data_IF_376527875029
#
_entry.id   IF_376527875029
#
_cell.length_a   1.000
_cell.length_b   1.000
_cell.length_c   1.000
_cell.angle_alpha   90.00
_cell.angle_beta   90.00
_cell.angle_gamma   90.00
#
_symmetry.space_group_name_H-M   'P 1'
#
loop_
_entity.id
_entity.type
_entity.pdbx_description
1 polymer ?
#
# COMPACT_ATOMS: atom_id res chain seq x y z
N UNK A 1 15.61 -15.11 2.30
CA UNK A 1 15.64 -13.51 1.52
C UNK A 1 16.83 -13.15 1.72
N UNK A 2 17.84 -12.34 1.49
CA UNK A 2 18.54 -11.29 1.39
C UNK A 2 17.29 -10.03 1.52
N UNK A 3 17.93 -8.59 2.61
CA UNK A 3 16.99 -8.16 3.09
C UNK A 3 17.05 -6.76 1.83
N UNK A 4 15.78 -7.24 1.21
CA UNK A 4 15.96 -6.47 -0.22
C UNK A 4 15.20 -5.11 0.37
N UNK A 5 16.02 -3.85 0.30
CA UNK A 5 15.91 -2.15 0.64
C UNK A 5 15.89 -1.64 0.00
N UNK A 6 14.47 -0.43 -0.28
CA UNK A 6 14.78 0.51 -1.12
C UNK A 6 14.87 2.04 0.38
N UNK A 7 16.23 2.20 -0.17
CA UNK A 7 16.44 3.43 0.85
C UNK A 7 15.70 4.82 0.02
N UNK A 8 15.70 5.62 1.29
CA UNK A 8 14.98 6.83 0.79
C UNK A 8 16.55 8.19 0.64
N UNK A 9 16.31 9.00 -0.52
CA UNK A 9 17.47 9.74 -0.50
C UNK A 9 17.79 10.51 0.40
N UNK A 10 16.64 10.74 1.70
CA UNK A 10 17.04 11.48 2.86
C UNK A 10 16.19 10.59 4.14
N UNK A 11 16.89 10.64 5.15
CA UNK A 11 15.90 9.76 6.15
C UNK A 11 14.63 10.93 7.00
N UNK A 12 13.65 9.69 6.88
CA UNK A 12 12.37 10.40 7.32
C UNK A 12 12.26 10.85 8.74
N UNK A 13 12.07 12.24 8.78
CA UNK A 13 11.67 12.91 10.20
C UNK A 13 10.54 12.10 10.74
N UNK A 14 11.09 12.25 12.71
CA UNK A 14 10.51 11.60 13.74
C UNK A 14 9.37 12.91 13.54
N UNK A 15 7.83 12.50 14.10
CA UNK A 15 7.34 13.78 14.67
C UNK A 15 6.44 12.61 15.02
N UNK A 16 4.93 13.81 15.72
CA UNK A 16 4.02 13.20 16.15
C UNK A 16 2.44 14.07 15.82
N UNK A 17 1.66 13.62 15.42
CA UNK A 17 0.59 13.80 14.87
C UNK A 17 -0.21 14.31 16.21
N UNK A 18 -0.08 16.06 16.17
CA UNK A 18 -1.69 16.45 17.23
C UNK A 18 -2.71 16.57 16.81
N UNK A 19 -3.01 17.08 15.78
CA UNK A 19 -4.05 16.97 15.02
C UNK A 19 -4.92 16.37 13.35
N UNK A 20 -5.64 15.94 13.09
CA UNK A 20 -6.06 15.74 11.69
C UNK A 20 -7.19 16.68 11.72
N UNK A 21 -7.19 17.34 10.67
CA UNK A 21 -7.50 18.65 10.41
C UNK A 21 -8.74 18.99 9.55
N UNK A 22 -8.45 17.76 8.64
CA UNK A 22 -9.01 17.38 7.30
C UNK A 22 -8.71 16.26 6.52
N UNK A 23 -9.09 15.90 5.82
CA UNK A 23 -8.64 14.15 4.56
C UNK A 23 -7.14 14.74 4.04
N UNK A 24 -6.72 15.84 4.26
CA UNK A 24 -5.67 16.07 3.40
C UNK A 24 -4.44 16.48 4.25
N UNK A 25 -4.59 17.38 5.57
CA UNK A 25 -3.61 17.95 6.66
C UNK A 25 -3.75 17.50 7.44
N UNK A 26 -2.46 16.86 8.25
CA UNK A 26 -2.06 16.71 9.91
C UNK A 26 -1.60 18.07 10.37
N UNK A 27 -2.00 18.37 11.59
CA UNK A 27 -0.99 18.93 12.43
C UNK A 27 -0.02 18.49 12.94
N UNK A 28 1.30 18.39 12.73
CA UNK A 28 2.67 17.36 13.87
C UNK A 28 3.22 18.30 14.22
N UNK A 29 4.28 17.92 15.35
CA UNK A 29 5.11 18.45 16.05
C UNK A 29 6.10 17.96 15.68
N UNK A 30 7.28 18.60 15.90
CA UNK A 30 8.38 18.16 15.52
C UNK A 30 9.65 19.16 16.72
N UNK A 31 9.64 18.47 17.40
CA UNK A 31 10.97 18.94 18.22
C UNK A 31 10.04 20.59 19.41
N UNK A 32 8.78 20.09 19.20
CA UNK A 32 7.93 21.33 20.05
C UNK A 32 7.62 22.66 19.06
N UNK A 33 7.80 22.19 17.83
CA UNK A 33 7.22 23.51 16.70
C UNK A 33 6.09 22.81 15.78
N UNK A 34 5.00 23.15 16.03
CA UNK A 34 3.85 22.70 15.24
C UNK A 34 3.26 23.51 14.05
N UNK A 35 3.56 22.40 12.78
CA UNK A 35 3.54 22.73 11.42
C UNK A 35 2.57 21.77 10.81
N UNK A 36 1.95 21.82 9.69
CA UNK A 36 1.38 21.70 8.49
C UNK A 36 2.22 20.68 8.20
N UNK A 37 1.53 19.11 7.96
CA UNK A 37 2.29 18.26 7.22
C UNK A 37 0.75 17.69 5.87
N UNK A 38 1.43 17.33 4.92
CA UNK A 38 0.69 17.07 4.16
C UNK A 38 0.23 15.20 4.35
N UNK A 39 -1.26 14.48 4.40
CA UNK A 39 -1.76 13.24 4.80
C UNK A 39 -1.94 13.03 3.39
N UNK A 40 -1.21 11.98 2.42
CA UNK A 40 -1.43 11.27 1.58
C UNK A 40 -2.45 10.53 1.16
N UNK A 41 -3.02 9.84 1.89
CA UNK A 41 -4.35 9.05 2.09
C UNK A 41 -5.88 9.52 2.73
N UNK A 42 -6.66 10.35 1.43
CA UNK A 42 -7.51 10.91 1.29
C UNK A 42 -8.64 10.22 2.15
N UNK A 43 -8.77 8.99 2.46
CA UNK A 43 -9.53 7.75 2.87
C UNK A 43 -9.73 8.00 4.27
N UNK A 44 -10.39 7.12 5.07
CA UNK A 44 -9.94 6.52 6.64
C UNK A 44 -9.00 6.27 6.57
N UNK A 45 -7.97 6.43 7.76
CA UNK A 45 -6.35 5.76 7.89
C UNK A 45 -6.78 4.85 9.41
N UNK A 46 -6.38 3.55 9.22
CA UNK A 46 -6.33 2.71 10.35
C UNK A 46 -7.77 2.61 11.08
N UNK A 47 -9.13 2.84 10.44
CA UNK A 47 -10.37 3.31 11.32
C UNK A 47 -10.07 4.17 12.07
N UNK A 48 -9.58 4.81 12.35
CA UNK A 48 -9.32 5.82 13.21
C UNK A 48 -10.15 7.61 12.46
N UNK A 49 -10.77 8.00 12.90
CA UNK A 49 -11.84 9.00 12.32
C UNK A 49 -10.87 9.95 12.55
N UNK A 50 -11.02 11.17 11.95
CA UNK A 50 -10.23 12.56 11.92
C UNK A 50 -10.04 13.34 13.59
N UNK A 51 -10.94 13.50 13.81
CA UNK A 51 -11.35 13.92 15.21
C UNK A 51 -10.15 13.42 16.11
N UNK A 52 -9.93 12.01 15.92
CA UNK A 52 -9.45 11.28 16.75
C UNK A 52 -7.80 10.86 17.00
N UNK A 53 -7.17 11.75 15.71
CA UNK A 53 -5.86 11.53 15.29
C UNK A 53 -5.07 12.44 16.15
N UNK A 54 -4.38 11.89 17.53
CA UNK A 54 -3.75 12.88 18.43
C UNK A 54 -2.90 11.91 18.95
N UNK A 55 -1.55 12.53 19.23
CA UNK A 55 -0.39 11.62 20.11
C UNK A 55 0.31 10.66 19.54
N UNK A 56 -0.01 10.31 18.02
CA UNK A 56 0.43 9.21 17.03
C UNK A 56 1.53 9.67 16.57
N UNK A 57 2.59 9.09 16.99
CA UNK A 57 4.03 8.91 15.94
C UNK A 57 4.06 9.05 14.59
N UNK A 58 4.56 9.52 14.16
CA UNK A 58 4.46 9.51 12.33
C UNK A 58 5.76 9.27 12.02
N UNK A 59 6.11 9.23 10.79
CA UNK A 59 7.76 9.48 9.84
C UNK A 59 7.07 10.48 8.92
N UNK A 60 7.80 11.23 8.23
CA UNK A 60 7.52 12.58 7.91
C UNK A 60 9.00 12.57 6.39
N UNK A 61 8.89 12.92 5.50
CA UNK A 61 9.50 13.22 4.36
C UNK A 61 9.68 14.82 4.55
N UNK A 62 10.18 15.60 4.28
CA UNK A 62 10.80 17.11 3.83
C UNK A 62 10.77 17.63 2.77
N UNK A 63 10.16 17.67 1.57
CA UNK A 63 10.28 17.96 0.24
C UNK A 63 10.89 19.22 0.26
N UNK A 64 11.34 20.16 1.34
CA UNK A 64 11.68 21.48 0.96
C UNK A 64 10.75 22.80 0.70
N UNK A 65 11.95 23.54 0.86
CA UNK A 65 10.70 25.07 1.35
C UNK A 65 10.73 25.74 -0.14
N UNK A 66 11.10 25.23 -1.08
CA UNK A 66 11.03 26.29 -2.65
C UNK A 66 9.91 25.24 -3.38
N UNK A 67 8.85 24.57 -3.20
CA UNK A 67 8.14 23.55 -3.69
C UNK A 67 6.77 24.18 -4.27
N UNK A 68 6.33 24.26 -4.86
CA UNK A 68 4.76 24.29 -5.34
C UNK A 68 3.92 23.64 -4.55
N UNK A 69 4.31 23.33 -3.38
CA UNK A 69 3.28 22.52 -2.19
C UNK A 69 2.74 23.32 -1.43
N UNK A 70 1.91 23.14 -1.07
CA UNK A 70 1.05 24.13 0.44
C UNK A 70 1.99 23.60 1.64
N UNK A 71 2.07 22.17 1.82
CA UNK A 71 3.17 22.01 2.88
C UNK A 71 4.05 21.34 2.36
N UNK A 72 5.23 21.26 3.35
CA UNK A 72 6.93 20.95 3.47
C UNK A 72 6.89 19.77 3.60
N UNK A 73 6.18 19.12 4.32
CA UNK A 73 6.17 17.90 4.73
C UNK A 73 5.25 17.27 4.17
N UNK A 74 5.80 15.45 4.10
CA UNK A 74 4.35 15.01 4.12
C UNK A 74 4.24 13.64 4.88
N UNK A 75 3.31 12.90 5.60
CA UNK A 75 3.07 11.69 6.42
C UNK A 75 3.18 10.56 5.56
N UNK A 76 4.41 10.38 5.89
CA UNK A 76 4.98 8.47 5.20
C UNK A 76 3.86 7.74 5.53
N UNK A 77 4.22 7.66 7.30
CA UNK A 77 3.68 6.59 7.82
C UNK A 77 3.38 7.13 9.31
N UNK A 78 2.44 6.30 10.22
CA UNK A 78 1.86 6.21 11.47
C UNK A 78 2.42 5.09 12.05
N UNK A 79 3.01 5.60 13.24
CA UNK A 79 3.17 4.44 14.31
C UNK A 79 1.83 3.66 14.59
N UNK A 80 1.87 2.25 15.04
CA UNK A 80 1.00 1.85 15.23
C UNK A 80 1.30 0.67 17.04
N UNK A 81 2.52 1.14 17.98
CA UNK A 81 3.18 0.89 18.81
C UNK A 81 3.79 2.03 19.47
N UNK A 82 3.37 3.32 19.70
CA UNK A 82 4.45 4.37 20.54
C UNK A 82 5.68 4.83 19.76
N UNK A 83 5.62 4.53 18.35
CA UNK A 83 6.93 4.80 17.88
C UNK A 83 8.23 3.83 17.55
N UNK A 84 7.71 2.12 17.93
CA UNK A 84 8.65 1.18 17.43
C UNK A 84 8.57 0.69 16.04
N UNK A 85 7.49 0.85 15.86
CA UNK A 85 6.77 -0.22 14.47
C UNK A 85 5.80 0.96 14.01
N UNK A 86 6.08 1.40 12.58
CA UNK A 86 5.54 2.18 11.40
C UNK A 86 4.92 1.21 10.81
N UNK A 87 3.69 2.04 9.87
CA UNK A 87 2.88 1.52 9.04
C UNK A 87 2.63 2.21 7.77
N UNK A 88 3.01 2.56 6.94
CA UNK A 88 3.13 3.56 5.33
C UNK A 88 1.76 3.90 5.01
N UNK A 89 1.40 5.38 4.69
CA UNK A 89 -0.11 5.60 4.39
C UNK A 89 0.07 6.27 3.35
N UNK A 90 1.87 6.52 2.75
CA UNK A 90 1.28 6.82 1.62
C UNK A 90 1.14 5.99 0.30
N UNK A 91 0.15 6.00 -0.05
CA UNK A 91 -0.24 4.88 -1.49
C UNK A 91 0.93 4.38 -2.47
N UNK A 92 0.97 6.41 -2.73
CA UNK A 92 1.71 6.32 -4.46
C UNK A 92 3.22 5.73 -4.04
N UNK A 93 3.84 6.20 -2.95
CA UNK A 93 5.01 5.48 -2.67
C UNK A 93 5.28 4.06 -2.97
N UNK A 94 3.93 2.80 -2.60
CA UNK A 94 3.76 1.62 -2.75
C UNK A 94 4.60 1.10 -3.87
N UNK A 95 4.45 1.87 -5.15
CA UNK A 95 4.07 1.61 -6.67
C UNK A 95 5.50 2.15 -6.97
N UNK A 96 6.57 2.87 -6.05
CA UNK A 96 7.92 3.18 -5.81
C UNK A 96 8.77 1.79 -5.25
N UNK A 97 8.70 1.21 -4.29
CA UNK A 97 8.69 0.43 -3.26
C UNK A 97 8.49 -0.93 -4.17
N UNK A 98 7.17 -1.11 -4.80
CA UNK A 98 7.55 -2.58 -5.58
C UNK A 98 8.17 -2.53 -7.21
N UNK A 99 7.86 -1.51 -7.63
CA UNK A 99 9.23 -1.06 -8.53
C UNK A 99 11.11 -1.63 -8.05
N UNK A 100 11.09 -1.44 -7.04
CA UNK A 100 12.16 -1.46 -6.54
C UNK A 100 12.63 -3.24 -6.47
N UNK A 101 11.62 -3.82 -6.37
CA UNK A 101 11.39 -5.00 -5.38
C UNK A 101 11.10 -6.21 -6.55
N UNK A 102 11.07 -5.80 -7.61
CA UNK A 102 10.64 -6.05 -9.24
C UNK A 102 11.95 -6.57 -10.02
N UNK A 103 12.39 -5.29 -9.33
CA UNK A 103 13.86 -5.55 -10.95
C UNK A 103 15.69 -6.48 -9.84
N UNK A 104 14.23 -7.34 -8.57
CA UNK A 104 15.22 -8.03 -7.70
C UNK A 104 15.10 -9.67 -8.69
N UNK A 105 16.04 -10.50 -9.10
CA UNK A 105 15.26 -11.68 -9.62
C UNK A 105 14.89 -12.80 -8.61
N UNK A 106 15.09 -12.57 -7.20
CA UNK A 106 14.24 -13.43 -6.58
C UNK A 106 12.85 -13.18 -6.28
N UNK A 107 12.44 -11.74 -6.68
CA UNK A 107 10.98 -12.07 -6.76
C UNK A 107 10.79 -11.94 -7.96
N UNK A 108 11.37 -12.18 -9.09
CA UNK A 108 11.03 -11.93 -10.26
C UNK A 108 10.85 -13.76 -10.37
N UNK A 109 11.36 -14.56 -9.99
CA UNK A 109 11.13 -16.27 -10.36
C UNK A 109 9.71 -16.41 -9.09
N UNK A 110 10.07 -15.48 -7.99
CA UNK A 110 8.49 -16.14 -7.11
C UNK A 110 7.43 -15.69 -7.92
N UNK A 111 7.44 -14.45 -8.37
CA UNK A 111 5.74 -14.29 -9.15
C UNK A 111 6.11 -15.29 -10.69
N UNK A 112 6.91 -15.71 -11.08
CA UNK A 112 7.45 -16.14 -12.49
C UNK A 112 6.92 -15.25 -13.57
N UNK A 113 7.88 -14.04 -13.60
CA UNK A 113 7.88 -13.09 -14.58
C UNK A 113 9.11 -12.99 -14.91
N UNK A 114 8.84 -12.55 -15.75
CA UNK A 114 10.41 -12.51 -17.03
C UNK A 114 10.50 -10.61 -17.47
N UNK A 115 11.98 -10.58 -17.72
CA UNK A 115 12.44 -9.50 -18.43
C UNK A 115 12.58 -8.07 -18.03
N UNK A 116 12.69 -7.27 -18.60
CA UNK A 116 12.42 -5.72 -17.78
C UNK A 116 10.87 -5.55 -17.40
N UNK A 117 10.90 -4.53 -16.39
CA UNK A 117 9.89 -4.62 -15.41
C UNK A 117 9.56 -2.71 -15.84
N UNK A 118 8.18 -2.29 -17.17
CA UNK A 118 8.02 -1.01 -17.04
C UNK A 118 6.93 -0.71 -16.25
N UNK A 119 6.76 0.62 -16.35
CA UNK A 119 5.80 1.25 -15.48
C UNK A 119 4.52 1.56 -16.09
N UNK A 120 3.26 1.75 -16.01
CA UNK A 120 2.28 2.32 -16.53
C UNK A 120 1.33 1.97 -17.84
N UNK A 121 1.64 0.59 -17.83
CA UNK A 121 1.01 0.43 -19.44
C UNK A 121 -0.50 0.64 -19.63
N UNK A 122 -1.01 1.04 -20.72
CA UNK A 122 -2.21 1.17 -21.04
C UNK A 122 -2.35 -0.46 -21.29
N UNK A 123 -3.83 -0.77 -20.49
CA UNK A 123 -4.98 -2.39 -21.34
C UNK A 123 -6.32 -2.08 -21.31
N UNK A 124 -6.46 -2.09 -22.32
CA UNK A 124 -7.71 -2.15 -22.97
C UNK A 124 -8.24 -0.24 -22.51
N UNK A 125 -9.23 0.27 -21.55
CA UNK A 125 -9.53 0.83 -20.67
C UNK A 125 -8.82 1.87 -19.55
N UNK A 126 -7.92 0.89 -18.99
CA UNK A 126 -7.22 1.00 -17.66
C UNK A 126 -5.31 1.17 -17.70
N UNK A 127 -5.11 1.59 -17.23
CA UNK A 127 -3.79 1.99 -16.81
C UNK A 127 -3.66 0.72 -15.60
N UNK A 128 -2.70 -0.10 -15.85
CA UNK A 128 -1.85 -0.88 -15.02
C UNK A 128 -0.41 -0.46 -14.57
N UNK A 129 -0.19 -0.94 -13.11
CA UNK A 129 1.00 -0.47 -12.44
C UNK A 129 2.38 -0.41 -13.60
N UNK A 130 2.04 -1.90 -14.12
CA UNK A 130 3.81 -2.52 -14.77
C UNK A 130 3.23 -3.85 -15.42
N UNK A 131 4.39 -4.02 -16.42
CA UNK A 131 4.37 -4.68 -17.14
C UNK A 131 5.78 -5.29 -17.46
N UNK A 132 5.59 -6.57 -17.64
CA UNK A 132 6.65 -7.33 -17.61
C UNK A 132 6.76 -7.68 -19.18
N UNK A 133 7.82 -8.61 -19.53
CA UNK A 133 8.06 -9.03 -20.97
C UNK A 133 6.57 -10.11 -21.47
N UNK A 134 6.28 -11.16 -20.70
CA UNK A 134 5.28 -11.82 -20.47
C UNK A 134 4.07 -11.74 -20.06
N UNK A 135 3.81 -10.81 -18.97
CA UNK A 135 2.45 -10.40 -18.42
C UNK A 135 2.22 -8.75 -17.82
N UNK A 136 1.56 -8.52 -17.34
CA UNK A 136 1.14 -7.83 -16.51
C UNK A 136 0.91 -7.85 -14.86
N UNK A 137 1.02 -7.16 -14.45
CA UNK A 137 1.22 -6.85 -12.44
C UNK A 137 0.62 -5.62 -12.14
N UNK A 138 -0.78 -5.69 -11.82
CA UNK A 138 -1.19 -4.82 -10.94
C UNK A 138 -1.03 -4.67 -9.38
N UNK A 139 -1.25 -3.90 -8.72
CA UNK A 139 -0.81 -3.47 -7.71
C UNK A 139 -2.04 -2.90 -7.00
N UNK A 140 -2.20 -3.29 -5.49
CA UNK A 140 -3.40 -2.64 -5.03
C UNK A 140 -2.72 -2.62 -3.60
N UNK A 141 -2.40 -1.63 -2.94
CA UNK A 141 -1.99 -0.85 -1.92
C UNK A 141 -3.33 -0.31 -0.59
N UNK A 142 -3.31 -1.45 0.64
CA UNK A 142 -4.15 -1.48 1.54
C UNK A 142 -3.97 -0.46 2.28
N UNK A 143 -4.68 0.18 3.37
CA UNK A 143 -4.28 1.52 4.23
C UNK A 143 -5.75 0.88 5.48
N UNK A 144 -5.61 -0.48 5.82
CA UNK A 144 -6.23 -0.85 6.35
C UNK A 144 -5.95 -2.40 7.27
N UNK A 145 -6.88 -2.82 7.97
CA UNK A 145 -6.25 -4.42 8.91
C UNK A 145 -4.96 -4.22 9.70
N UNK A 146 -4.53 -2.28 9.78
CA UNK A 146 -3.55 -2.45 11.20
C UNK A 146 -3.70 -3.29 12.52
N UNK A 147 -4.92 -2.99 13.08
CA UNK A 147 -5.42 -3.92 13.91
C UNK A 147 -4.39 -5.10 15.03
N UNK A 148 -3.78 -6.12 14.00
CA UNK A 148 -3.49 -7.20 14.68
C UNK A 148 -2.14 -6.50 15.51
N UNK A 149 -1.04 -5.66 14.88
CA UNK A 149 -0.15 -5.08 15.30
C UNK A 149 -0.01 -3.52 15.95
N UNK A 150 -1.26 -2.80 16.10
CA UNK A 150 -1.63 -2.09 16.74
C UNK A 150 -1.62 -2.24 18.41
N UNK A 151 -0.94 -0.78 19.36
CA UNK A 151 -0.98 -0.70 20.39
C UNK A 151 -2.60 -1.05 20.98
N UNK A 152 -2.85 -1.36 22.62
CA UNK A 152 -4.48 -1.59 22.87
C UNK A 152 -4.67 -0.07 22.73
N UNK A 153 -4.28 1.21 23.01
CA UNK A 153 -4.28 2.65 22.74
C UNK A 153 -4.63 2.64 21.36
N UNK A 154 -4.23 2.25 20.68
CA UNK A 154 -4.74 2.70 19.14
C UNK A 154 -5.49 1.83 18.40
N UNK A 155 -6.07 0.68 19.01
CA UNK A 155 -7.19 -0.30 18.88
C UNK A 155 -8.58 0.24 19.44
N UNK A 156 -8.02 1.29 20.57
CA UNK A 156 -9.08 1.71 21.17
C UNK A 156 -9.96 3.11 20.06
N UNK A 157 -8.87 3.72 19.48
CA UNK A 157 -9.30 4.49 18.54
C UNK A 157 -9.57 4.17 16.95
N UNK A 158 -9.51 2.68 16.64
CA UNK A 158 -9.90 2.04 15.38
C UNK A 158 -10.93 1.70 15.27
N UNK A 159 -11.86 2.29 14.00
CA UNK A 159 -12.96 1.42 13.77
C UNK A 159 -12.81 0.20 12.68
N UNK A 160 -13.78 -0.90 12.62
CA UNK A 160 -13.71 -1.74 11.57
C UNK A 160 -14.17 -1.18 10.07
N UNK A 161 -12.81 -1.38 9.71
CA UNK A 161 -13.14 -0.58 8.36
C UNK A 161 -13.02 -2.06 7.21
N UNK A 162 -14.10 -1.62 5.81
CA UNK A 162 -13.81 -2.23 5.11
C UNK A 162 -13.26 -1.34 3.86
N UNK A 163 -12.15 -2.07 3.03
CA UNK A 163 -11.10 -1.57 2.10
C UNK A 163 -12.62 -1.86 0.65
N UNK A 164 -12.53 -0.28 0.01
CA UNK A 164 -13.14 -0.15 -1.03
C UNK A 164 -12.33 -1.40 -2.31
N UNK A 165 -12.82 -2.30 -2.53
CA UNK A 165 -12.50 -3.39 -3.81
C UNK A 165 -12.97 -3.06 -4.94
N UNK A 166 -14.20 -1.85 -5.65
CA UNK A 166 -14.56 -1.91 -6.27
C UNK A 166 -13.43 -1.51 -7.75
N UNK A 167 -12.34 -0.99 -7.56
CA UNK A 167 -11.62 -0.41 -8.77
C UNK A 167 -10.54 -1.98 -8.66
N UNK A 168 -9.83 -2.59 -7.56
CA UNK A 168 -9.48 -4.15 -7.84
C UNK A 168 -10.10 -4.90 -8.69
N UNK A 169 -11.85 -5.36 -8.18
CA UNK A 169 -12.65 -5.95 -8.86
C UNK A 169 -12.62 -5.14 -10.31
N UNK A 170 -12.02 -4.45 -11.20
CA UNK A 170 -12.42 -3.96 -12.36
C UNK A 170 -10.97 -4.26 -12.75
N UNK A 171 -10.26 -3.95 -12.06
CA UNK A 171 -8.96 -4.62 -12.82
C UNK A 171 -8.42 -5.88 -12.78
N UNK A 172 -9.14 -6.85 -11.93
CA UNK A 172 -9.04 -8.09 -12.36
C UNK A 172 -9.69 -8.55 -13.44
N UNK A 173 -11.23 -8.16 -13.53
CA UNK A 173 -11.55 -8.36 -14.55
C UNK A 173 -10.90 -8.29 -16.15
N UNK A 174 -10.22 -7.42 -16.28
CA UNK A 174 -9.74 -6.53 -17.72
C UNK A 174 -8.27 -7.42 -17.74
N UNK A 175 -7.63 -7.62 -16.50
CA UNK A 175 -6.65 -9.02 -16.42
C UNK A 175 -7.23 -10.49 -17.16
N UNK A 176 -8.44 -10.35 -16.41
CA UNK A 176 -8.98 -11.68 -17.05
C UNK A 176 -9.17 -11.82 -18.47
N UNK A 177 -9.56 -10.82 -18.50
CA UNK A 177 -9.88 -10.52 -19.95
C UNK A 177 -8.89 -10.76 -20.89
N UNK A 178 -7.37 -10.10 -20.71
CA UNK A 178 -6.11 -9.91 -21.49
C UNK A 178 -5.99 -11.54 -21.55
N UNK A 179 -5.81 -11.62 -20.30
CA UNK A 179 -5.69 -13.13 -20.30
C UNK A 179 -5.87 -14.91 -20.97
N UNK A 180 -7.48 -14.42 -21.12
CA UNK A 180 -8.00 -15.33 -21.94
C UNK A 180 -7.72 -14.69 -23.43
N UNK A 181 -7.73 -13.53 -24.00
CA UNK A 181 -7.54 -13.27 -25.25
C UNK A 181 -5.95 -13.44 -25.78
N UNK A 182 -5.32 -13.52 -24.89
CA UNK A 182 -3.93 -12.92 -25.04
C UNK A 182 -2.62 -14.16 -24.82
N UNK A 183 -3.25 -15.03 -23.85
CA UNK A 183 -2.32 -16.09 -23.04
C UNK A 183 -0.85 -15.52 -22.44
N UNK A 184 -1.39 -14.01 -22.25
CA UNK A 184 -0.50 -13.30 -21.53
C UNK A 184 -0.29 -13.86 -20.02
N UNK A 185 0.43 -13.45 -19.00
CA UNK A 185 0.24 -13.78 -17.74
C UNK A 185 -0.05 -12.60 -17.02
N UNK A 186 -0.94 -12.59 -15.98
CA UNK A 186 -1.56 -11.69 -15.03
C UNK A 186 -1.25 -11.79 -13.58
N UNK A 187 -1.10 -10.77 -12.70
CA UNK A 187 -0.61 -10.87 -11.65
C UNK A 187 -1.13 -9.60 -10.78
N UNK A 188 -1.74 -9.85 -9.67
CA UNK A 188 -2.35 -8.84 -8.61
C UNK A 188 -1.24 -8.80 -6.85
N UNK A 189 -0.70 -7.69 -7.04
CA UNK A 189 -0.06 -7.97 -5.78
C UNK A 189 -1.16 -6.90 -4.85
N UNK A 190 -1.54 -7.61 -3.79
CA UNK A 190 -1.88 -6.92 -2.76
C UNK A 190 -0.75 -6.13 -1.75
N UNK A 191 -0.66 -4.97 -1.69
CA UNK A 191 0.50 -4.38 -0.55
C UNK A 191 0.45 -3.93 0.50
N UNK A 192 1.01 -4.24 1.63
CA UNK A 192 0.29 -3.99 2.95
C UNK A 192 1.98 -3.04 3.57
N UNK A 193 2.21 -1.78 3.74
CA UNK A 193 3.30 -0.85 4.44
C UNK A 193 3.71 -1.46 5.93
N UNK A 194 3.78 -2.65 6.37
CA UNK A 194 3.48 -3.22 7.79
C UNK A 194 3.62 -4.59 7.41
N UNK A 195 3.70 -4.99 8.45
CA UNK A 195 3.51 -7.09 8.39
C UNK A 195 2.15 -7.23 9.32
N UNK A 196 1.36 -7.19 8.06
CA UNK A 196 -0.05 -7.67 7.73
C UNK A 196 0.12 -9.42 7.76
N UNK A 197 -1.05 -9.34 8.55
CA UNK A 197 -1.86 -10.90 8.06
C UNK A 197 -2.29 -11.28 6.43
N UNK A 198 -2.71 -12.29 6.70
CA UNK A 198 -2.88 -13.00 5.08
C UNK A 198 -4.55 -12.05 5.11
N UNK A 199 -4.19 -11.95 3.78
CA UNK A 199 -5.44 -10.64 3.50
C UNK A 199 -6.66 -11.66 2.95
N UNK A 200 -7.66 -11.27 3.43
CA UNK A 200 -9.42 -11.25 2.99
C UNK A 200 -10.32 -10.62 2.77
N UNK A 201 -11.11 -10.92 1.57
CA UNK A 201 -12.07 -9.91 1.32
C UNK A 201 -12.52 -9.35 2.16
N UNK A 202 -13.44 -8.10 2.25
CA UNK A 202 -14.00 -7.74 3.13
C UNK A 202 -15.61 -8.36 3.02
N UNK A 203 -15.89 -9.41 3.68
CA UNK A 203 -17.37 -10.05 3.68
C UNK A 203 -18.85 -9.19 4.18
N UNK A 204 -18.24 -8.28 4.32
CA UNK A 204 -19.66 -7.13 4.79
C UNK A 204 -19.97 -6.22 3.94
N UNK A 205 -18.76 -6.15 2.52
CA UNK A 205 -18.66 -5.03 1.29
C UNK A 205 -19.82 -5.59 0.20
N UNK A 206 -20.90 -4.28 0.25
CA UNK A 206 -22.21 -5.27 -0.97
C UNK A 206 -21.47 -5.65 -2.18
N UNK A 207 -20.15 -5.97 -2.63
CA UNK A 207 -20.14 -6.41 -3.92
C UNK A 207 -19.14 -7.56 -3.09
N UNK A 208 -19.05 -8.14 -2.57
CA UNK A 208 -18.42 -8.67 -2.44
C UNK A 208 -18.46 -10.19 -2.23
N UNK A 209 -19.93 -10.74 -3.17
CA UNK A 209 -20.15 -11.98 -3.61
C UNK A 209 -19.54 -11.79 -4.73
N UNK A 210 -19.68 -10.90 -5.60
CA UNK A 210 -19.43 -10.47 -6.80
C UNK A 210 -17.89 -10.39 -7.68
N UNK A 211 -17.56 -9.70 -6.21
CA UNK A 211 -15.96 -9.68 -6.47
C UNK A 211 -15.40 -11.39 -5.71
N UNK A 212 -15.93 -12.06 -5.12
CA UNK A 212 -15.47 -13.37 -4.84
C UNK A 212 -15.39 -14.55 -6.32
N UNK A 213 -16.50 -14.19 -6.51
CA UNK A 213 -16.99 -14.88 -8.30
C UNK A 213 -15.72 -14.52 -9.35
N UNK A 214 -15.53 -12.94 -9.24
CA UNK A 214 -14.51 -12.29 -10.24
C UNK A 214 -13.21 -13.23 -9.77
N UNK A 215 -12.97 -13.16 -8.78
CA UNK A 215 -11.36 -14.14 -8.12
C UNK A 215 -11.16 -15.28 -8.42
N UNK A 216 -12.24 -16.07 -8.38
CA UNK A 216 -12.82 -17.64 -9.11
C UNK A 216 -12.64 -17.73 -10.57
N UNK A 217 -13.38 -16.84 -11.34
CA UNK A 217 -13.05 -16.98 -12.82
C UNK A 217 -11.56 -16.10 -13.14
N UNK A 218 -11.22 -15.28 -12.30
CA UNK A 218 -9.33 -14.92 -12.50
C UNK A 218 -8.30 -16.28 -12.47
N UNK A 219 -8.64 -16.83 -11.02
CA UNK A 219 -7.86 -17.92 -10.94
C UNK A 219 -7.82 -19.05 -12.02
N UNK A 220 -8.89 -19.63 -12.26
CA UNK A 220 -9.61 -20.16 -13.36
C UNK A 220 -8.68 -20.34 -14.81
N UNK A 221 -8.90 -18.61 -15.30
CA UNK A 221 -7.82 -18.15 -16.57
C UNK A 221 -5.96 -18.15 -16.06
N UNK A 222 -5.85 -18.37 -14.58
CA UNK A 222 -4.18 -18.35 -14.53
C UNK A 222 -4.01 -16.86 -13.58
N UNK A 223 -4.96 -15.85 -13.87
CA UNK A 223 -4.53 -14.72 -12.63
C UNK A 223 -4.00 -15.18 -11.76
N UNK A 224 -2.52 -15.04 -11.08
CA UNK A 224 -1.99 -15.33 -9.98
C UNK A 224 -2.26 -13.95 -9.01
N UNK A 225 -2.56 -14.08 -7.80
CA UNK A 225 -2.70 -13.04 -6.37
C UNK A 225 -1.30 -13.88 -5.51
N UNK A 226 -0.77 -12.12 -5.62
CA UNK A 226 0.42 -12.17 -4.25
C UNK A 226 -0.25 -10.89 -2.94
N UNK A 227 0.71 -11.54 -2.18
CA UNK A 227 0.47 -10.70 -1.00
C UNK A 227 2.03 -9.72 -0.78
N UNK A 228 2.31 -8.63 -0.39
CA UNK A 228 3.26 -8.20 -0.29
C UNK A 228 3.51 -7.34 0.94
N UNK A 229 4.25 -7.67 2.21
CA UNK A 229 4.19 -6.72 3.43
C UNK A 229 5.96 -6.15 3.34
N UNK A 230 6.09 -4.43 3.40
CA UNK A 230 6.71 -4.18 3.53
C UNK A 230 7.01 -2.98 4.91
N UNK A 231 8.27 -3.13 5.74
CA UNK A 231 8.25 -2.62 6.63
C UNK A 231 8.60 -0.87 6.64
N UNK A 232 8.76 -0.21 6.75
CA UNK A 232 8.87 1.19 7.13
C UNK A 232 9.45 1.89 8.17
N UNK A 233 11.15 1.93 7.33
CA UNK A 233 11.73 3.17 9.16
C UNK A 233 12.03 4.13 8.50
N UNK A 234 12.75 4.81 9.44
CA UNK A 234 13.07 6.65 8.92
C UNK A 234 14.20 6.67 7.77
N UNK A 235 14.93 5.34 7.45
CA UNK A 235 15.82 4.94 6.45
C UNK A 235 15.86 4.04 5.26
N UNK A 236 14.60 3.37 5.11
CA UNK A 236 14.70 2.59 4.31
C UNK A 236 12.85 2.00 4.11
N UNK A 237 12.41 1.24 3.17
CA UNK A 237 11.18 0.52 2.78
C UNK A 237 12.23 -1.16 2.60
N UNK A 238 11.33 -1.56 3.72
CA UNK A 238 12.21 -3.54 3.31
C UNK A 238 11.23 -4.07 2.82
N UNK A 239 11.53 -5.04 2.36
CA UNK A 239 10.53 -5.91 1.67
C UNK A 239 10.67 -7.57 3.03
N UNK A 240 9.44 -7.73 4.18
CA UNK A 240 9.62 -8.41 4.60
C UNK A 240 8.91 -9.87 4.08
N UNK A 241 8.25 -9.78 3.19
CA UNK A 241 8.00 -11.61 2.67
C UNK A 241 6.79 -10.61 1.62
N UNK A 242 6.87 -11.57 0.68
CA UNK A 242 6.09 -11.99 -0.38
C UNK A 242 5.95 -13.41 -0.77
N UNK A 243 4.39 -13.48 -0.90
CA UNK A 243 3.90 -15.00 -0.51
C UNK A 243 2.51 -15.13 -1.58
N UNK A 244 2.00 -15.95 -2.19
CA UNK A 244 0.79 -16.27 -3.27
C UNK A 244 -0.14 -16.34 -2.09
N UNK A 245 -1.44 -15.56 -2.46
CA UNK A 245 -2.45 -14.91 -1.67
C UNK A 245 -3.80 -15.65 -2.03
N UNK A 246 -3.50 -17.38 -2.03
CA UNK A 246 -4.76 -17.85 -2.27
C UNK A 246 -6.36 -17.25 -1.71
N UNK A 247 -7.05 -16.01 -1.96
CA UNK A 247 -7.81 -15.31 -1.41
C UNK A 247 -9.24 -15.84 -1.14
N UNK A 248 -9.44 -17.47 -1.94
CA UNK A 248 -10.56 -17.98 -2.27
C UNK A 248 -10.41 -19.36 -2.48
#
# INVERSE_FOLDING_TARGET
MENIRFYFDKPLERAIIKARINRFIFIVDINGIEVEAHCPSGGTIAGIAIKDFKNIPCLMSDNGVNTNRRTRYTVEAISLDNGITYAGINQVKSNKFVNHFLQDKTIQNILDIKGPITREKKLGKSRIDFKSSDGYIEVKTMVAEYYAEASEQLKQLMKEQEPSIERLQKHIKELTNEVKAHNSKAIVITVFQYNAPKFKPPVNNPIYKDFVKDLKIAKKYGVKQFQMNINITDEYAELLSISENEVI
#
